data_IF_635388588537
#
_entry.id   IF_635388588537
#
_cell.length_a   1.000
_cell.length_b   1.000
_cell.length_c   1.000
_cell.angle_alpha   90.00
_cell.angle_beta   90.00
_cell.angle_gamma   90.00
#
_symmetry.space_group_name_H-M   'P 1'
#
loop_
_entity.id
_entity.type
_entity.pdbx_description
1 polymer ?
#
# COMPACT_ATOMS: atom_id res chain seq x y z
N UNK A 1 -70.91 37.15 12.34
CA UNK A 1 -69.31 37.15 12.34
C UNK A 1 -68.79 36.33 11.89
N UNK A 2 -68.00 36.42 10.92
CA UNK A 2 -67.24 35.53 9.74
C UNK A 2 -66.18 34.79 9.97
N UNK A 3 -66.86 33.34 9.74
CA UNK A 3 -65.89 32.49 9.89
C UNK A 3 -64.54 32.03 8.99
N UNK A 4 -63.90 32.54 9.26
CA UNK A 4 -62.88 32.35 7.98
C UNK A 4 -61.96 30.67 8.36
N UNK A 5 -62.18 29.76 7.22
CA UNK A 5 -62.48 28.78 6.68
C UNK A 5 -60.65 28.39 6.42
N UNK A 6 -60.39 27.67 7.66
CA UNK A 6 -58.84 27.23 7.14
C UNK A 6 -58.76 26.53 5.62
N UNK A 7 -57.64 26.59 5.22
CA UNK A 7 -57.16 26.38 3.96
C UNK A 7 -55.84 26.29 4.44
N UNK A 8 -55.27 26.11 5.35
CA UNK A 8 -53.79 26.69 5.58
C UNK A 8 -52.91 25.43 6.31
N UNK A 9 -53.56 24.51 6.03
CA UNK A 9 -53.09 23.12 6.84
C UNK A 9 -52.40 22.25 5.81
N UNK A 10 -52.86 22.02 4.71
CA UNK A 10 -52.46 21.09 3.49
C UNK A 10 -51.68 21.65 3.05
N UNK A 11 -51.32 22.68 2.92
CA UNK A 11 -49.99 23.10 2.20
C UNK A 11 -48.67 23.02 3.13
N UNK A 12 -49.04 23.11 5.00
CA UNK A 12 -47.47 22.89 5.28
C UNK A 12 -47.64 21.17 4.79
N UNK A 13 -47.87 20.33 5.05
CA UNK A 13 -47.63 18.88 5.16
C UNK A 13 -46.79 18.52 4.02
N UNK A 14 -47.43 19.00 2.53
CA UNK A 14 -46.74 18.35 1.14
C UNK A 14 -45.49 19.43 1.14
N UNK A 15 -45.20 20.49 1.70
CA UNK A 15 -43.97 20.90 1.88
C UNK A 15 -42.71 20.54 3.23
N UNK A 16 -43.44 19.74 4.13
CA UNK A 16 -42.30 19.47 4.78
C UNK A 16 -42.43 17.77 4.19
N UNK A 17 -42.77 17.01 3.13
CA UNK A 17 -42.78 15.48 2.41
C UNK A 17 -41.35 16.13 1.32
N UNK A 18 -41.93 16.74 1.07
CA UNK A 18 -40.41 17.40 -0.17
C UNK A 18 -38.83 17.49 0.51
N UNK A 19 -39.22 18.61 1.79
CA UNK A 19 -37.92 18.73 2.27
C UNK A 19 -37.55 17.64 2.95
N UNK A 20 -37.65 16.73 3.42
CA UNK A 20 -37.61 15.14 3.50
C UNK A 20 -36.90 14.62 2.52
N UNK A 21 -37.81 14.40 1.07
CA UNK A 21 -36.77 13.50 0.10
C UNK A 21 -35.74 14.34 -0.27
N UNK A 22 -35.98 15.13 -0.48
CA UNK A 22 -34.31 16.21 -0.61
C UNK A 22 -33.53 15.84 0.50
N UNK A 23 -33.58 16.19 1.87
CA UNK A 23 -32.54 15.26 2.53
C UNK A 23 -32.26 14.16 2.72
N UNK A 24 -32.87 13.20 2.21
CA UNK A 24 -32.51 11.96 2.05
C UNK A 24 -32.12 11.80 0.43
N UNK A 25 -31.77 12.12 -0.43
CA UNK A 25 -31.15 11.99 -1.25
C UNK A 25 -29.89 13.09 -1.44
N UNK A 26 -29.94 14.34 -0.65
CA UNK A 26 -28.67 14.63 -0.29
C UNK A 26 -27.51 13.58 0.66
N UNK A 27 -28.15 13.17 1.51
CA UNK A 27 -27.16 11.95 2.32
C UNK A 27 -26.61 10.65 0.97
N UNK A 28 -27.72 10.49 0.47
CA UNK A 28 -27.80 9.44 -0.97
C UNK A 28 -26.52 9.79 -1.67
N UNK A 29 -26.17 11.08 -2.41
CA UNK A 29 -25.26 11.35 -2.68
C UNK A 29 -23.98 11.83 -1.66
N UNK A 30 -24.04 11.96 -0.91
CA UNK A 30 -23.04 12.24 -0.10
C UNK A 30 -22.32 11.37 0.80
N UNK A 31 -22.88 9.69 0.50
CA UNK A 31 -22.64 8.38 0.74
C UNK A 31 -21.92 8.18 -0.31
N UNK A 32 -22.16 8.14 -1.29
CA UNK A 32 -21.85 7.96 -2.72
C UNK A 32 -20.50 8.19 -3.30
N UNK A 33 -20.41 9.96 -2.77
CA UNK A 33 -18.88 10.65 -2.59
C UNK A 33 -18.29 10.49 -2.09
N UNK A 34 -18.40 10.06 -0.65
CA UNK A 34 -17.14 9.51 0.00
C UNK A 34 -16.56 8.16 -0.21
N UNK A 35 -18.07 7.26 -0.96
CA UNK A 35 -17.05 5.84 -1.09
C UNK A 35 -16.27 6.30 -2.26
N UNK A 36 -16.60 6.76 -3.31
CA UNK A 36 -15.68 6.87 -4.03
C UNK A 36 -14.29 7.61 -4.02
N UNK A 37 -14.42 8.53 -2.82
CA UNK A 37 -12.83 9.11 -2.28
C UNK A 37 -12.23 8.15 -1.53
N UNK A 38 -12.94 7.19 -0.71
CA UNK A 38 -12.46 5.75 -0.01
C UNK A 38 -11.85 4.73 -1.17
N UNK A 39 -12.63 4.67 -2.33
CA UNK A 39 -11.79 3.89 -3.18
C UNK A 39 -10.89 4.54 -3.88
N UNK A 40 -10.69 5.58 -4.08
CA UNK A 40 -9.33 6.34 -4.55
C UNK A 40 -8.25 6.58 -3.76
N UNK A 41 -8.72 6.82 -2.72
CA UNK A 41 -7.50 6.95 -1.70
C UNK A 41 -6.81 5.76 -1.10
N UNK A 42 -7.78 4.75 -1.09
CA UNK A 42 -7.73 3.06 -0.77
C UNK A 42 -6.73 2.10 -2.30
N UNK A 43 -6.58 3.59 -3.39
CA UNK A 43 -5.63 2.65 -4.75
C UNK A 43 -4.42 3.34 -4.36
N UNK A 44 -4.20 4.41 -3.12
CA UNK A 44 -3.04 5.18 -3.33
C UNK A 44 -1.77 4.82 -2.24
N UNK A 45 -2.61 4.62 -0.65
CA UNK A 45 -2.41 4.03 0.72
C UNK A 45 -2.19 2.75 0.86
N UNK A 46 -1.44 2.36 0.21
CA UNK A 46 -1.10 0.68 0.02
C UNK A 46 -1.58 0.20 1.76
N UNK A 47 -2.05 0.25 2.39
CA UNK A 47 -2.46 -0.18 4.11
C UNK A 47 -1.13 -1.34 4.08
N UNK A 48 -0.28 -1.08 5.35
CA UNK A 48 0.55 -2.12 5.87
C UNK A 48 -0.16 -3.96 5.38
N UNK A 49 0.81 -4.36 4.80
CA UNK A 49 -0.01 -6.23 4.93
C UNK A 49 -0.28 -6.70 5.77
N UNK A 50 -1.19 -7.47 5.77
CA UNK A 50 -1.24 -8.61 7.06
C UNK A 50 -0.44 -9.54 6.68
N UNK A 51 0.38 -9.85 8.23
CA UNK A 51 1.05 -11.05 7.70
C UNK A 51 0.28 -12.51 8.02
N UNK A 52 -1.25 -12.55 7.87
CA UNK A 52 -1.64 -14.24 7.73
C UNK A 52 -2.10 -14.07 6.15
N UNK A 53 -1.07 -13.11 5.70
CA UNK A 53 -1.24 -13.31 3.66
C UNK A 53 -0.15 -13.74 3.39
N UNK A 54 0.54 -13.68 4.36
CA UNK A 54 2.78 -14.47 3.73
C UNK A 54 2.46 -15.99 3.86
N UNK A 55 2.75 -16.75 3.13
CA UNK A 55 2.79 -18.19 3.21
C UNK A 55 4.01 -18.47 4.34
N UNK A 56 5.11 -17.83 4.80
CA UNK A 56 6.18 -17.31 5.32
C UNK A 56 6.26 -16.90 6.48
N UNK A 57 5.94 -16.56 7.58
CA UNK A 57 5.91 -16.00 8.96
C UNK A 57 7.77 -15.22 8.89
N UNK A 58 7.89 -14.36 8.44
CA UNK A 58 9.74 -13.62 9.25
C UNK A 58 9.88 -13.78 10.81
N UNK A 59 11.21 -14.59 10.77
CA UNK A 59 11.64 -14.21 12.14
C UNK A 59 13.05 -13.92 12.33
N UNK A 60 13.80 -14.42 13.97
CA UNK A 60 14.69 -14.12 13.90
C UNK A 60 16.16 -13.86 12.78
N UNK A 61 15.75 -15.89 12.76
CA UNK A 61 16.52 -16.35 11.85
C UNK A 61 16.86 -16.06 10.51
N UNK A 62 15.57 -15.28 9.85
CA UNK A 62 15.09 -15.19 8.17
C UNK A 62 14.35 -14.15 8.74
N UNK A 63 15.15 -12.79 8.92
CA UNK A 63 13.98 -11.29 8.89
C UNK A 63 13.43 -10.65 7.90
N UNK A 64 13.92 -11.19 6.69
CA UNK A 64 13.04 -10.39 5.32
C UNK A 64 12.59 -11.83 4.53
N UNK A 65 11.60 -12.05 4.32
CA UNK A 65 10.54 -12.96 3.46
C UNK A 65 9.97 -12.10 2.12
N UNK A 66 10.41 -12.96 1.13
CA UNK A 66 10.23 -12.68 -0.27
C UNK A 66 10.42 -13.70 -1.16
N UNK A 67 9.23 -13.97 -1.69
CA UNK A 67 9.30 -15.17 -2.84
C UNK A 67 10.99 -15.32 -3.83
N UNK A 68 11.42 -15.92 -3.45
CA UNK A 68 13.03 -16.41 -4.03
C UNK A 68 12.79 -15.47 -5.70
N UNK A 69 11.77 -15.91 -6.47
CA UNK A 69 11.58 -16.17 -7.83
C UNK A 69 10.53 -15.16 -7.86
N UNK A 70 10.13 -14.21 -8.61
CA UNK A 70 9.16 -13.46 -9.02
C UNK A 70 8.93 -13.59 -10.35
N UNK A 71 8.02 -13.35 -10.96
CA UNK A 71 7.29 -13.20 -12.43
C UNK A 71 6.81 -12.40 -12.47
N UNK A 72 7.02 -11.24 -13.08
CA UNK A 72 6.32 -10.30 -13.31
C UNK A 72 6.18 -9.87 -15.10
N UNK A 73 5.08 -9.20 -15.69
CA UNK A 73 5.27 -9.00 -16.76
C UNK A 73 5.28 -6.81 -17.21
N UNK A 74 6.20 -7.21 -18.45
CA UNK A 74 6.57 -5.43 -18.50
C UNK A 74 5.43 -4.81 -18.46
N UNK A 75 6.06 -3.25 -18.05
CA UNK A 75 4.56 -2.17 -18.07
C UNK A 75 3.75 -2.82 -16.94
N UNK A 76 3.31 -3.87 -16.36
CA UNK A 76 2.13 -4.29 -15.51
C UNK A 76 2.45 -4.02 -13.99
N UNK A 77 1.68 -3.65 -13.57
CA UNK A 77 2.25 -3.47 -12.06
C UNK A 77 1.71 -4.94 -11.57
N UNK A 78 2.70 -5.24 -10.37
CA UNK A 78 2.84 -6.53 -9.81
C UNK A 78 2.86 -6.41 -8.11
N UNK A 79 1.79 -6.37 -7.55
CA UNK A 79 1.49 -6.66 -5.98
C UNK A 79 2.52 -7.66 -5.30
N UNK A 80 3.16 -7.95 -4.53
CA UNK A 80 4.26 -8.24 -3.42
C UNK A 80 3.41 -8.45 -2.22
N UNK A 81 3.68 -9.33 -1.34
CA UNK A 81 3.83 -8.89 0.30
C UNK A 81 4.92 -9.42 0.43
N UNK A 82 5.77 -8.67 1.17
CA UNK A 82 6.99 -9.19 2.13
C UNK A 82 6.84 -8.93 3.37
N UNK A 83 7.34 -10.40 3.76
CA UNK A 83 7.21 -10.03 5.55
C UNK A 83 8.92 -9.58 6.11
N UNK A 84 8.87 -9.06 7.00
CA UNK A 84 9.89 -8.19 7.81
C UNK A 84 9.83 -8.34 9.18
N UNK A 85 10.90 -8.64 9.85
CA UNK A 85 10.57 -8.65 11.33
C UNK A 85 12.00 -7.80 11.75
N UNK A 86 11.73 -7.04 12.70
CA UNK A 86 12.98 -6.36 13.65
C UNK A 86 14.10 -7.25 14.59
N UNK A 87 14.96 -7.63 13.87
CA UNK A 87 15.92 -8.49 14.48
C UNK A 87 16.94 -7.33 15.45
N UNK A 88 16.63 -5.98 15.32
CA UNK A 88 17.48 -4.49 16.06
C UNK A 88 16.74 -5.23 17.48
N UNK A 89 17.80 -4.11 18.36
CA UNK A 89 17.56 -4.25 19.82
C UNK A 89 16.95 -2.72 19.93
N UNK A 90 16.62 -2.18 18.86
CA UNK A 90 15.61 -0.60 18.72
C UNK A 90 14.47 -0.70 17.58
N UNK A 91 14.05 0.09 18.37
CA UNK A 91 12.73 0.89 17.28
C UNK A 91 12.91 1.10 16.35
N UNK A 92 12.31 0.78 15.05
CA UNK A 92 12.52 1.78 13.47
C UNK A 92 11.49 2.14 13.95
N UNK A 93 11.22 3.89 13.56
CA UNK A 93 10.35 4.87 13.55
C UNK A 93 9.48 4.85 12.50
N UNK A 94 10.48 4.32 10.90
CA UNK A 94 9.22 4.79 9.51
C UNK A 94 10.28 3.40 9.17
N UNK A 95 9.83 2.39 8.62
CA UNK A 95 10.31 1.65 7.61
C UNK A 95 9.37 1.43 6.53
N UNK A 96 10.26 1.38 5.54
CA UNK A 96 10.26 1.26 3.71
C UNK A 96 10.35 0.27 3.13
N UNK A 97 9.85 -0.35 2.15
CA UNK A 97 10.83 -1.31 1.11
C UNK A 97 11.23 -0.49 -0.39
N UNK A 98 12.74 -0.90 -0.35
CA UNK A 98 13.35 -0.47 -1.70
C UNK A 98 13.87 -0.97 -2.21
N UNK A 99 14.24 -0.97 -3.81
CA UNK A 99 15.02 -1.66 -4.71
C UNK A 99 16.45 -0.73 -4.40
N UNK A 100 17.19 -1.07 -3.93
CA UNK A 100 18.59 -0.84 -4.17
C UNK A 100 19.53 -1.05 -5.71
N UNK A 101 19.34 -2.40 -6.00
CA UNK A 101 20.36 -3.03 -7.14
C UNK A 101 19.55 -3.96 -8.02
N UNK A 102 19.54 -3.77 -9.33
CA UNK A 102 19.19 -4.83 -9.89
C UNK A 102 20.19 -5.33 -11.25
N UNK A 103 20.54 -6.48 -11.28
CA UNK A 103 21.71 -6.74 -12.22
C UNK A 103 21.15 -7.93 -13.74
N UNK A 104 21.24 -7.25 -14.47
CA UNK A 104 20.68 -8.66 -15.42
C UNK A 104 21.67 -9.73 -15.46
N UNK A 105 20.95 -10.62 -15.33
CA UNK A 105 22.14 -12.23 -15.46
C UNK A 105 22.76 -12.77 -16.72
N UNK A 106 21.84 -12.02 -17.73
CA UNK A 106 22.76 -11.92 -19.39
C UNK A 106 23.85 -11.09 -19.46
N UNK A 107 23.93 -10.35 -18.80
CA UNK A 107 24.84 -9.19 -19.53
C UNK A 107 25.02 -8.12 -17.40
N UNK A 108 25.89 -8.32 -16.86
CA UNK A 108 26.16 -7.68 -15.91
C UNK A 108 26.65 -6.74 -15.92
N UNK A 109 27.46 -6.62 -16.39
CA UNK A 109 27.68 -4.77 -16.24
C UNK A 109 27.09 -3.42 -17.25
N UNK A 110 25.60 -3.76 -17.89
CA UNK A 110 24.98 -2.91 -18.07
C UNK A 110 24.24 -1.84 -17.29
N UNK A 111 24.77 -1.31 -17.17
CA UNK A 111 23.59 -0.05 -16.34
C UNK A 111 22.43 -0.55 -16.53
N UNK A 112 21.76 -1.27 -15.76
CA UNK A 112 20.21 -1.24 -15.90
C UNK A 112 19.41 -0.19 -14.85
N UNK A 113 18.08 0.69 -15.78
CA UNK A 113 17.39 1.68 -14.75
C UNK A 113 16.69 0.57 -14.08
N UNK A 114 16.72 1.18 -12.59
CA UNK A 114 16.15 0.37 -11.39
C UNK A 114 14.20 0.17 -11.99
N UNK A 115 13.75 -0.94 -11.64
CA UNK A 115 12.43 -0.74 -12.07
C UNK A 115 11.46 0.23 -10.75
N UNK A 116 10.34 0.81 -10.84
CA UNK A 116 9.91 1.87 -10.42
C UNK A 116 9.17 0.75 -8.92
N UNK A 117 9.70 1.36 -7.85
CA UNK A 117 8.84 0.39 -6.86
C UNK A 117 7.82 1.28 -5.85
N UNK A 118 7.03 0.97 -5.02
CA UNK A 118 6.02 1.82 -4.35
C UNK A 118 5.95 0.87 -3.42
N UNK A 119 5.68 1.16 -2.24
CA UNK A 119 5.33 0.08 -1.17
C UNK A 119 4.66 1.41 0.21
N UNK A 120 4.10 0.53 1.07
CA UNK A 120 3.20 1.00 2.15
C UNK A 120 4.29 1.30 2.93
N UNK A 121 4.50 2.26 4.02
CA UNK A 121 4.94 2.96 4.35
C UNK A 121 5.10 2.22 6.38
N UNK A 122 5.63 1.83 7.43
CA UNK A 122 4.91 1.46 8.52
C UNK A 122 5.51 2.24 9.57
N UNK A 123 4.82 3.17 9.63
CA UNK A 123 5.12 3.81 10.85
C UNK A 123 5.18 2.76 12.51
N UNK A 124 6.17 3.24 13.09
CA UNK A 124 6.62 1.84 14.23
C UNK A 124 7.04 0.64 14.01
N UNK A 125 8.42 -0.20 14.00
CA UNK A 125 8.36 -1.46 14.50
C UNK A 125 9.31 -1.75 15.43
N UNK A 126 8.41 -2.22 16.60
CA UNK A 126 9.01 -2.75 18.05
C UNK A 126 10.52 -3.46 17.53
N UNK A 127 11.28 -3.63 18.55
CA UNK A 127 12.36 -4.89 18.66
C UNK A 127 11.69 -5.65 18.79
N UNK A 128 12.17 -6.82 17.86
CA UNK A 128 11.26 -8.10 18.20
C UNK A 128 9.60 -8.44 16.87
N UNK A 129 9.65 -7.19 16.91
CA UNK A 129 8.35 -7.64 15.86
C UNK A 129 8.33 -7.81 14.59
N UNK A 130 7.43 -8.70 14.06
CA UNK A 130 6.75 -9.32 12.84
C UNK A 130 5.96 -8.20 11.97
N UNK A 131 6.27 -7.67 10.71
CA UNK A 131 5.20 -6.81 9.68
C UNK A 131 5.19 -7.31 8.53
N UNK A 132 4.19 -7.17 8.06
CA UNK A 132 4.33 -7.19 6.61
C UNK A 132 4.10 -6.11 5.53
N UNK A 133 5.03 -5.79 4.73
CA UNK A 133 4.52 -4.71 3.44
C UNK A 133 4.05 -4.98 2.41
N UNK A 134 3.18 -4.27 1.64
CA UNK A 134 2.42 -4.56 0.49
C UNK A 134 3.11 -3.54 -0.10
N UNK A 135 4.01 -4.38 -1.69
CA UNK A 135 4.73 -3.68 -2.30
C UNK A 135 4.16 -3.48 -4.05
N UNK A 136 4.42 -2.99 -4.54
CA UNK A 136 4.22 -2.69 -5.92
C UNK A 136 4.91 -2.34 -6.63
N UNK A 137 5.66 -3.33 -7.47
CA UNK A 137 6.37 -3.53 -8.81
C UNK A 137 5.84 -2.99 -10.27
N UNK A 138 6.41 -1.78 -11.05
CA UNK A 138 6.51 -1.62 -12.40
C UNK A 138 7.50 -1.73 -12.98
N UNK A 139 7.76 -2.74 -13.40
CA UNK A 139 9.49 -3.06 -14.35
C UNK A 139 8.93 -2.26 -15.46
N UNK A 140 9.91 -1.21 -15.84
CA UNK A 140 10.45 -0.95 -17.16
C UNK A 140 11.33 -1.32 -17.25
N UNK A 141 11.63 -2.46 -17.68
CA UNK A 141 13.02 -3.19 -18.07
C UNK A 141 12.69 -4.62 -19.07
N UNK A 142 13.57 -4.42 -20.23
CA UNK A 142 13.64 -5.70 -20.74
C UNK A 142 13.29 -7.16 -20.75
N UNK A 143 13.30 -8.17 -21.75
CA UNK A 143 12.24 -9.42 -21.74
C UNK A 143 13.81 -10.00 -20.74
N UNK A 144 13.90 -10.15 -19.28
CA UNK A 144 15.25 -10.74 -19.26
C UNK A 144 14.93 -11.36 -17.74
N UNK A 145 16.05 -12.10 -17.00
CA UNK A 145 15.74 -12.63 -15.62
C UNK A 145 17.07 -11.88 -15.28
N UNK A 146 16.61 -10.46 -13.68
CA UNK A 146 17.79 -9.99 -12.79
C UNK A 146 17.21 -10.31 -11.49
N UNK A 147 19.04 -10.07 -10.89
CA UNK A 147 19.12 -10.43 -9.61
C UNK A 147 18.95 -8.91 -8.88
N UNK A 148 17.62 -9.14 -7.96
CA UNK A 148 17.32 -7.56 -7.32
C UNK A 148 17.87 -8.01 -5.89
N UNK A 149 17.91 -6.59 -5.35
CA UNK A 149 18.46 -6.76 -3.84
C UNK A 149 17.13 -5.86 -3.88
N UNK A 150 16.36 -6.38 -2.62
CA UNK A 150 15.30 -5.47 -1.87
C UNK A 150 15.86 -4.91 -0.30
N UNK A 151 15.67 -3.87 0.26
CA UNK A 151 16.15 -3.12 1.05
C UNK A 151 14.85 -2.76 2.23
N UNK A 152 15.04 -2.89 3.83
CA UNK A 152 14.20 -2.23 4.13
C UNK A 152 14.61 -1.17 4.57
N UNK A 153 14.26 0.10 4.84
CA UNK A 153 14.74 1.38 4.85
C UNK A 153 14.38 2.05 6.24
N UNK A 154 14.87 2.50 7.10
CA UNK A 154 14.28 3.20 8.36
C UNK A 154 14.99 4.47 7.36
N UNK A 155 13.84 5.19 7.16
CA UNK A 155 13.55 6.71 6.92
C UNK A 155 13.73 7.65 7.90
N UNK A 156 13.77 7.18 9.37
CA UNK A 156 14.11 8.33 10.08
C UNK A 156 15.09 7.71 11.18
N UNK A 157 16.39 7.04 10.91
CA UNK A 157 17.77 6.43 11.44
C UNK A 157 18.28 7.25 12.50
N UNK A 158 18.35 7.05 13.85
CA UNK A 158 19.09 7.79 14.60
C UNK A 158 20.47 7.85 14.43
N UNK A 159 21.17 8.96 15.01
CA UNK A 159 23.00 8.23 15.04
C UNK A 159 23.39 7.29 15.34
N UNK A 160 22.62 6.20 15.96
CA UNK A 160 23.59 4.98 16.26
C UNK A 160 22.84 3.95 15.51
N UNK A 161 21.38 4.22 14.65
CA UNK A 161 20.90 3.39 13.73
C UNK A 161 21.45 3.51 12.38
N UNK A 162 21.55 2.17 11.62
CA UNK A 162 21.70 2.03 9.93
C UNK A 162 20.51 2.44 9.38
N UNK A 163 20.64 3.49 7.90
CA UNK A 163 19.73 3.63 7.28
C UNK A 163 19.21 2.19 6.55
N UNK A 164 19.86 1.28 6.44
CA UNK A 164 19.50 -0.09 6.06
C UNK A 164 19.19 -1.00 6.64
N UNK A 165 17.90 -1.60 7.54
CA UNK A 165 17.86 -1.88 8.33
C UNK A 165 18.17 -3.89 8.31
N UNK A 166 17.40 -4.08 7.28
CA UNK A 166 18.07 -5.57 6.35
C UNK A 166 17.77 -5.59 5.00
N UNK A 167 18.81 -6.77 4.09
CA UNK A 167 18.36 -6.67 2.58
C UNK A 167 18.52 -8.06 2.20
N UNK A 168 18.10 -8.20 0.56
CA UNK A 168 17.57 -9.72 0.44
C UNK A 168 17.91 -9.30 -1.05
N UNK A 169 18.13 -10.57 -1.59
CA UNK A 169 18.63 -10.72 -3.25
C UNK A 169 16.96 -11.64 -3.64
N UNK A 170 16.72 -11.23 -4.85
CA UNK A 170 15.65 -12.55 -5.41
C UNK A 170 15.88 -12.31 -7.09
N UNK A 171 15.62 -13.15 -7.61
CA UNK A 171 15.63 -13.48 -9.28
C UNK A 171 13.68 -12.17 -9.41
N UNK A 172 14.21 -11.47 -10.51
CA UNK A 172 12.79 -10.94 -10.43
C UNK A 172 12.90 -11.28 -12.61
N UNK A 173 11.79 -11.97 -12.95
CA UNK A 173 11.77 -12.94 -14.38
C UNK A 173 10.62 -12.09 -14.77
N UNK A 174 11.84 -11.09 -16.06
CA UNK A 174 10.26 -10.02 -16.95
C UNK A 174 10.18 -10.74 -17.44
N UNK A 175 8.73 -11.09 -18.03
CA UNK A 175 8.39 -11.51 -19.08
C UNK A 175 7.12 -10.66 -19.88
N UNK A 176 7.08 -11.49 -20.85
CA UNK A 176 5.66 -10.66 -21.54
C UNK A 176 4.63 -10.18 -21.30
#
# INVERSE_FOLDING_TARGET
>A
MRRKHKKGDLSLSVNAIVVFVLAFSMLGVGLFVVNLIKEKVSAGVERAGNLDDLKILPTSDNPLIVDEEIKVKNKKLTKLDIGFYNNGDYEIASAKIELKECINTKDPESDVSLPSVTSSTIEKIDSGEAVAFKVTILPDLGQATYICTLVVKNEQPTEDQDEEAESKQFFLNVGT
#
